data_IF_686413933379
#
_entry.id   IF_686413933379
#
_cell.length_a   1.000
_cell.length_b   1.000
_cell.length_c   1.000
_cell.angle_alpha   90.00
_cell.angle_beta   90.00
_cell.angle_gamma   90.00
#
_symmetry.space_group_name_H-M   'P 1'
#
loop_
_entity.id
_entity.type
_entity.pdbx_description
1 polymer ?
#
# COMPACT_ATOMS: atom_id res chain seq x y z
N UNK A 1 -30.24 12.24 -17.99
CA UNK A 1 -29.03 12.37 -17.62
C UNK A 1 -28.96 12.44 -15.84
N UNK A 2 -28.12 10.87 -15.75
CA UNK A 2 -28.40 10.25 -14.56
C UNK A 2 -27.61 11.35 -13.11
N UNK A 3 -28.31 11.32 -12.70
CA UNK A 3 -27.85 12.04 -11.52
C UNK A 3 -26.95 10.97 -10.52
N UNK A 4 -26.22 10.28 -10.57
CA UNK A 4 -25.42 9.61 -9.32
C UNK A 4 -25.17 10.45 -8.66
N UNK A 5 -25.51 10.15 -7.53
CA UNK A 5 -24.81 10.64 -6.29
C UNK A 5 -23.14 10.52 -6.19
N UNK A 6 -22.67 11.92 -5.94
CA UNK A 6 -21.24 11.56 -5.40
C UNK A 6 -21.54 11.24 -3.92
N UNK A 7 -20.86 9.76 -3.93
CA UNK A 7 -20.56 9.13 -2.95
C UNK A 7 -19.02 9.29 -2.13
N UNK A 8 -18.85 10.56 -2.41
CA UNK A 8 -17.61 10.73 -1.75
C UNK A 8 -18.20 10.90 -0.57
N UNK A 9 -17.92 10.34 0.65
CA UNK A 9 -17.78 10.96 2.12
C UNK A 9 -17.25 12.07 2.67
N UNK A 10 -17.32 13.28 1.76
CA UNK A 10 -16.84 14.12 2.05
C UNK A 10 -16.96 15.33 3.46
N UNK A 11 -17.68 14.75 4.16
CA UNK A 11 -18.00 14.86 5.05
C UNK A 11 -17.61 14.16 6.74
N UNK A 12 -17.61 14.83 7.95
CA UNK A 12 -16.26 14.47 9.37
C UNK A 12 -16.63 13.15 9.50
N UNK A 13 -17.30 12.22 9.28
CA UNK A 13 -17.41 10.77 9.33
C UNK A 13 -16.28 10.06 8.25
N UNK A 14 -16.04 10.68 7.11
CA UNK A 14 -15.64 10.40 6.19
C UNK A 14 -13.87 10.55 6.32
N UNK A 15 -14.16 12.07 6.92
CA UNK A 15 -12.54 12.60 7.45
C UNK A 15 -12.21 11.80 8.13
N UNK A 16 -13.29 11.04 8.99
CA UNK A 16 -12.70 10.22 10.53
C UNK A 16 -12.37 8.81 9.83
N UNK A 17 -12.89 8.21 8.81
CA UNK A 17 -12.85 7.32 8.52
C UNK A 17 -11.46 7.08 7.69
N UNK A 18 -10.77 8.24 6.48
CA UNK A 18 -10.06 8.24 5.94
C UNK A 18 -8.77 8.61 6.82
N UNK A 19 -8.59 9.11 7.95
CA UNK A 19 -7.78 9.06 8.83
C UNK A 19 -7.37 8.05 9.84
N UNK A 20 -8.39 7.35 10.37
CA UNK A 20 -8.42 5.87 10.42
C UNK A 20 -7.72 4.65 9.66
N UNK A 21 -7.89 4.85 8.20
CA UNK A 21 -7.77 4.21 7.43
C UNK A 21 -5.60 4.27 7.39
N UNK A 22 -5.32 5.90 7.56
CA UNK A 22 -4.25 6.73 7.23
C UNK A 22 -3.68 5.88 8.43
N UNK A 23 -3.65 5.88 9.76
CA UNK A 23 -3.25 5.62 10.50
C UNK A 23 -2.74 3.86 10.70
N UNK A 24 -3.94 3.01 10.11
CA UNK A 24 -3.83 1.57 9.89
C UNK A 24 -2.69 1.37 8.86
N UNK A 25 -2.55 1.73 7.77
CA UNK A 25 -1.86 1.54 6.76
C UNK A 25 -0.07 2.15 7.12
N UNK A 26 -0.29 3.11 8.32
CA UNK A 26 1.16 3.56 8.55
C UNK A 26 1.43 2.20 9.17
N UNK A 27 0.99 1.66 10.17
CA UNK A 27 0.98 0.93 11.43
C UNK A 27 1.38 -0.37 10.69
N UNK A 28 0.82 -0.63 9.63
CA UNK A 28 0.85 -2.31 9.07
C UNK A 28 1.98 -2.20 7.97
N UNK A 29 2.53 -0.69 7.23
CA UNK A 29 3.76 -0.66 6.94
C UNK A 29 4.95 -0.65 7.76
N UNK A 30 5.26 -0.76 8.75
CA UNK A 30 6.22 -0.24 9.86
C UNK A 30 6.08 -2.07 10.28
N UNK A 31 5.45 -2.90 9.99
CA UNK A 31 5.51 -3.80 10.72
C UNK A 31 5.70 -5.31 9.73
N UNK A 32 5.77 -4.51 8.10
CA UNK A 32 6.56 -5.42 7.52
C UNK A 32 8.07 -5.43 7.79
N UNK A 33 8.64 -6.67 7.24
CA UNK A 33 10.10 -6.78 6.98
C UNK A 33 10.55 -6.17 6.34
N UNK A 34 11.28 -5.10 6.54
CA UNK A 34 12.37 -4.33 6.25
C UNK A 34 12.50 -4.70 4.30
N UNK A 35 12.70 -5.34 4.09
CA UNK A 35 13.02 -6.08 2.58
C UNK A 35 11.30 -5.62 1.51
N UNK A 36 10.39 -6.30 2.57
CA UNK A 36 8.93 -6.45 1.88
C UNK A 36 8.68 -4.81 2.23
N UNK A 37 9.11 -3.86 3.45
CA UNK A 37 8.41 -3.05 3.08
C UNK A 37 9.33 -1.52 2.00
N UNK A 38 10.81 -2.24 2.07
CA UNK A 38 11.47 -1.36 0.65
C UNK A 38 10.87 -1.68 -0.77
N UNK A 39 10.60 -3.05 -0.92
CA UNK A 39 9.76 -3.16 -2.53
C UNK A 39 8.78 -2.48 -2.28
N UNK A 40 7.87 -2.46 -1.48
CA UNK A 40 6.77 -1.97 -1.54
C UNK A 40 6.65 -0.55 -1.57
N UNK A 41 7.64 0.04 -1.02
CA UNK A 41 7.65 1.49 -0.84
C UNK A 41 8.12 2.15 -2.59
N UNK A 42 9.04 1.55 -2.99
CA UNK A 42 10.05 1.50 -4.18
C UNK A 42 9.20 1.13 -5.96
N UNK A 43 8.02 0.65 -5.58
CA UNK A 43 7.26 -0.18 -6.24
C UNK A 43 5.62 0.28 -6.64
N UNK A 44 5.63 0.63 -5.76
CA UNK A 44 3.57 1.11 -5.10
C UNK A 44 3.76 2.66 -4.91
N UNK A 45 4.72 3.81 -4.28
CA UNK A 45 4.88 4.41 -3.60
C UNK A 45 6.02 5.26 -4.86
N UNK A 46 6.96 5.22 -4.81
CA UNK A 46 8.01 5.94 -5.71
C UNK A 46 7.33 5.39 -7.50
N UNK A 47 6.95 4.53 -7.54
CA UNK A 47 6.52 4.23 -8.76
C UNK A 47 7.77 3.46 -9.90
N UNK A 48 8.65 2.79 -9.30
CA UNK A 48 10.18 2.51 -10.08
C UNK A 48 9.34 1.38 -10.32
N UNK A 49 10.20 1.00 -11.51
CA UNK A 49 10.30 -0.50 -12.30
C UNK A 49 11.14 -1.45 -11.25
N UNK A 50 10.52 -2.75 -12.11
CA UNK A 50 10.91 -3.80 -11.02
C UNK A 50 13.12 -3.73 -11.19
N UNK A 51 13.43 -3.15 -12.20
CA UNK A 51 15.32 -3.20 -12.63
C UNK A 51 15.57 -2.44 -11.70
N UNK A 52 14.36 -0.81 -11.70
CA UNK A 52 15.48 0.31 -11.04
C UNK A 52 14.85 0.06 -9.25
N UNK A 53 14.45 -0.51 -9.18
CA UNK A 53 13.79 -1.45 -7.40
C UNK A 53 14.80 -2.18 -7.33
N UNK A 54 15.36 -3.22 -8.22
CA UNK A 54 16.36 -4.09 -8.05
C UNK A 54 18.12 -3.70 -7.57
N UNK A 55 17.61 -2.39 -8.64
CA UNK A 55 19.13 -1.69 -8.47
C UNK A 55 19.09 -1.02 -7.09
N UNK A 56 18.13 -0.15 -6.82
CA UNK A 56 18.11 0.30 -5.44
C UNK A 56 18.51 -0.30 -4.30
N UNK A 57 17.91 -1.58 -4.72
CA UNK A 57 17.82 -2.63 -3.31
C UNK A 57 18.97 -3.59 -2.98
N UNK A 58 19.91 -3.15 -4.34
CA UNK A 58 20.89 -4.02 -4.03
C UNK A 58 20.57 -5.55 -4.27
N UNK A 59 19.62 -6.10 -4.87
CA UNK A 59 19.00 -7.27 -5.13
C UNK A 59 18.61 -7.30 -6.81
N UNK A 60 18.13 -8.89 -7.09
CA UNK A 60 17.63 -9.43 -8.00
C UNK A 60 16.69 -8.92 -8.17
N UNK A 61 16.01 -8.62 -9.20
CA UNK A 61 14.49 -8.65 -9.79
C UNK A 61 13.78 -9.40 -9.72
N UNK A 62 13.92 -11.01 -9.67
CA UNK A 62 13.28 -12.03 -8.60
C UNK A 62 12.71 -11.72 -7.37
N UNK A 63 14.00 -11.35 -6.27
CA UNK A 63 13.77 -10.77 -5.21
C UNK A 63 13.01 -10.24 -4.82
N UNK A 64 12.89 -8.82 -6.04
CA UNK A 64 12.37 -7.68 -5.86
C UNK A 64 10.22 -8.22 -6.25
N UNK A 65 10.29 -8.81 -6.94
CA UNK A 65 8.93 -9.79 -7.73
C UNK A 65 8.66 -10.16 -6.51
N UNK A 66 9.07 -10.79 -5.61
CA UNK A 66 9.06 -11.93 -4.14
C UNK A 66 8.72 -10.87 -3.26
N UNK A 67 9.61 -9.98 -2.83
CA UNK A 67 9.11 -9.09 -1.35
C UNK A 67 7.95 -8.10 -1.46
N UNK A 68 8.03 -7.40 -2.92
CA UNK A 68 6.48 -6.74 -3.33
C UNK A 68 5.84 -7.52 -3.44
N UNK A 69 5.58 -9.33 -3.98
CA UNK A 69 4.43 -9.76 -3.79
C UNK A 69 4.02 -10.25 -2.22
N UNK A 70 4.83 -10.55 -1.43
CA UNK A 70 4.53 -10.98 0.07
C UNK A 70 4.02 -9.37 0.85
N UNK A 71 4.83 -8.24 0.67
CA UNK A 71 4.62 -7.22 1.56
C UNK A 71 2.68 -6.88 0.65
N UNK A 72 2.57 -6.69 -0.18
CA UNK A 72 1.13 -6.38 -1.04
C UNK A 72 -0.20 -7.87 -0.30
N UNK A 73 0.48 -8.51 -0.28
CA UNK A 73 -0.04 -9.84 0.74
C UNK A 73 -0.83 -9.34 1.85
N UNK A 74 0.50 -9.49 2.77
CA UNK A 74 0.22 -8.75 4.26
C UNK A 74 -0.15 -7.72 4.27
N UNK A 75 0.15 -6.52 3.47
CA UNK A 75 -0.57 -5.48 3.53
C UNK A 75 -2.91 -5.54 3.23
N UNK A 76 -2.69 -6.38 2.40
CA UNK A 76 -4.15 -7.03 2.00
C UNK A 76 -4.85 -7.94 3.55
N UNK A 77 -3.97 -8.32 4.10
CA UNK A 77 -4.72 -8.96 5.25
C UNK A 77 -4.63 -8.28 6.03
N UNK A 78 -3.59 -7.61 6.37
CA UNK A 78 -3.71 -6.67 7.68
C UNK A 78 -4.87 -5.35 7.39
N UNK A 79 -4.96 -4.98 6.44
CA UNK A 79 -6.31 -3.59 6.19
C UNK A 79 -7.09 -4.49 5.91
N UNK A 80 -7.67 -5.79 5.82
CA UNK A 80 -9.22 -6.08 5.33
C UNK A 80 -10.61 -5.43 6.03
N UNK A 81 -9.97 -4.95 7.37
CA UNK A 81 -11.62 -4.24 7.78
C UNK A 81 -11.66 -3.24 7.37
N UNK A 82 -10.59 -2.47 6.39
CA UNK A 82 -11.07 -1.22 5.14
C UNK A 82 -11.05 -1.96 3.99
N UNK A 83 -11.46 -2.70 3.60
CA UNK A 83 -11.82 -3.15 2.54
C UNK A 83 -13.40 -3.30 2.34
N UNK A 84 -14.17 -2.05 2.27
CA UNK A 84 -15.45 -2.04 2.06
C UNK A 84 -16.23 -3.01 1.14
#
# INVERSE_FOLDING_TARGET
LENQPDQRNDGPLGELEAGRFGSALERALGRLPNRQQQAFLLRAWEGLSVEEAAQAMGCSAGSVKTHYSRAVHTLREQLEEFRG
#
